data_IF_602676433722
#
_entry.id   IF_602676433722
#
_cell.length_a   1.000
_cell.length_b   1.000
_cell.length_c   1.000
_cell.angle_alpha   90.00
_cell.angle_beta   90.00
_cell.angle_gamma   90.00
#
_symmetry.space_group_name_H-M   'P 1'
#
loop_
_entity.id
_entity.type
_entity.pdbx_description
1 polymer ?
#
# COMPACT_ATOMS: atom_id res chain seq x y z
N UNK A 1 -12.27 -14.77 1.72
CA UNK A 1 -10.70 -14.91 1.31
C UNK A 1 -11.10 -13.73 0.23
N UNK A 2 -9.93 -12.82 -0.03
CA UNK A 2 -9.66 -11.82 -1.09
C UNK A 2 -9.10 -12.49 -2.17
N UNK A 3 -9.98 -12.15 -3.12
CA UNK A 3 -9.63 -12.32 -4.54
C UNK A 3 -8.42 -11.27 -5.31
N UNK A 4 -7.25 -11.86 -5.61
CA UNK A 4 -6.14 -11.11 -6.25
C UNK A 4 -6.12 -11.98 -8.08
N UNK A 5 -7.01 -12.06 -8.64
CA UNK A 5 -6.70 -12.43 -9.81
C UNK A 5 -6.81 -11.22 -10.62
N UNK A 6 -6.00 -10.93 -11.26
CA UNK A 6 -5.53 -9.59 -12.69
C UNK A 6 -6.45 -10.34 -13.39
N UNK A 7 -7.79 -9.15 -13.80
CA UNK A 7 -8.62 -9.04 -14.69
C UNK A 7 -8.11 -8.82 -15.95
N UNK A 8 -8.14 -9.51 -17.37
CA UNK A 8 -7.06 -9.41 -18.35
C UNK A 8 -7.47 -8.12 -18.95
N UNK A 9 -8.99 -8.04 -18.66
CA UNK A 9 -9.91 -6.58 -19.69
C UNK A 9 -9.60 -5.33 -18.95
N UNK A 10 -8.84 -5.08 -17.48
CA UNK A 10 -7.82 -3.98 -17.12
C UNK A 10 -6.91 -3.48 -17.86
N UNK A 11 -6.19 -3.94 -18.51
CA UNK A 11 -5.00 -3.49 -19.34
C UNK A 11 -5.47 -2.91 -20.70
N UNK A 12 -6.71 -2.85 -20.98
CA UNK A 12 -7.53 -1.85 -22.05
C UNK A 12 -7.22 -0.23 -21.67
N UNK A 13 -7.49 0.38 -20.02
CA UNK A 13 -6.81 0.95 -19.41
C UNK A 13 -5.58 1.50 -19.57
N UNK A 14 -4.60 0.85 -19.99
CA UNK A 14 -3.30 0.66 -19.70
C UNK A 14 -2.66 1.66 -20.96
N UNK A 15 -2.82 0.91 -22.20
CA UNK A 15 -2.72 1.47 -23.64
C UNK A 15 -2.72 2.90 -23.48
N UNK A 16 -3.57 3.50 -23.75
CA UNK A 16 -3.60 4.66 -23.98
C UNK A 16 -2.39 5.92 -22.76
N UNK A 17 -2.44 5.07 -21.59
CA UNK A 17 -1.42 5.84 -20.53
C UNK A 17 -0.02 6.02 -21.01
N UNK A 18 0.00 4.39 -21.47
CA UNK A 18 1.39 4.22 -21.76
C UNK A 18 1.97 5.03 -22.89
N UNK A 19 1.22 4.75 -24.11
CA UNK A 19 1.10 5.67 -25.40
C UNK A 19 1.66 6.80 -25.63
N UNK A 20 1.58 7.51 -24.49
CA UNK A 20 2.14 9.11 -23.99
C UNK A 20 3.24 8.99 -23.68
N UNK A 21 4.05 7.82 -23.33
CA UNK A 21 5.25 7.92 -23.50
C UNK A 21 6.00 7.14 -24.09
N UNK A 22 5.66 5.67 -24.50
CA UNK A 22 5.94 5.17 -25.30
C UNK A 22 4.74 4.59 -26.87
N UNK A 23 4.89 5.62 -27.43
CA UNK A 23 3.91 5.46 -28.79
C UNK A 23 4.03 4.37 -29.90
N UNK A 24 5.06 3.44 -29.92
CA UNK A 24 4.97 1.80 -30.67
C UNK A 24 4.96 0.64 -29.75
N UNK A 25 4.17 0.57 -28.36
CA UNK A 25 3.41 -0.32 -27.62
C UNK A 25 2.46 -0.78 -28.65
N UNK A 26 3.04 -2.16 -28.85
CA UNK A 26 1.87 -2.86 -29.95
C UNK A 26 0.98 -3.19 -29.13
N UNK A 27 -0.42 -3.49 -29.85
CA UNK A 27 -1.83 -4.42 -29.16
C UNK A 27 -1.48 -5.67 -28.70
N UNK A 28 -1.64 -6.32 -27.72
CA UNK A 28 -1.57 -7.46 -27.32
C UNK A 28 -0.23 -7.69 -26.30
N UNK A 29 0.34 -6.47 -26.18
CA UNK A 29 1.77 -6.80 -25.30
C UNK A 29 1.61 -6.99 -24.03
N UNK A 30 0.57 -6.63 -23.46
CA UNK A 30 0.43 -6.38 -21.98
C UNK A 30 -0.06 -7.46 -21.44
N UNK A 31 0.55 -8.44 -20.70
CA UNK A 31 0.30 -9.58 -19.86
C UNK A 31 0.16 -9.31 -18.41
N UNK A 32 -1.23 -10.23 -17.98
CA UNK A 32 -1.40 -10.01 -16.37
C UNK A 32 -0.13 -10.38 -15.63
N UNK A 33 0.22 -9.34 -14.82
CA UNK A 33 1.19 -9.74 -13.90
C UNK A 33 0.55 -10.21 -12.31
N UNK A 34 0.82 -9.54 -11.66
CA UNK A 34 0.23 -9.90 -9.96
C UNK A 34 -0.76 -8.13 -9.61
N UNK A 35 -1.53 -8.84 -8.49
CA UNK A 35 -2.12 -7.53 -7.57
C UNK A 35 -1.95 -7.74 -6.37
N UNK A 36 -1.68 -6.71 -5.70
CA UNK A 36 -2.03 -6.51 -3.90
C UNK A 36 -2.75 -5.71 -3.74
N UNK A 37 -3.29 -5.82 -2.35
CA UNK A 37 -4.27 -4.48 -1.53
C UNK A 37 -3.35 -3.97 -0.56
N UNK A 38 -3.73 -2.78 -0.80
CA UNK A 38 -3.19 -1.36 0.35
C UNK A 38 -4.28 -1.41 1.51
N UNK A 39 -3.42 -1.81 2.53
CA UNK A 39 -4.34 -0.90 4.29
C UNK A 39 -4.36 -0.10 4.07
N UNK A 40 -5.55 0.34 3.50
CA UNK A 40 -5.68 2.11 3.73
C UNK A 40 -6.88 2.05 4.62
N UNK A 41 -6.46 3.41 5.66
CA UNK A 41 -7.23 3.88 6.52
C UNK A 41 -8.95 5.19 6.06
N UNK A 42 -8.55 5.69 5.23
CA UNK A 42 -9.55 5.99 4.21
C UNK A 42 -10.24 5.76 3.40
N UNK A 43 -11.48 6.30 3.04
CA UNK A 43 -12.41 5.79 2.12
C UNK A 43 -12.02 6.32 0.55
N UNK A 44 -12.58 6.12 -0.59
CA UNK A 44 -12.26 5.76 -2.18
C UNK A 44 -12.27 7.33 -2.46
N UNK A 45 -13.45 8.26 -1.78
CA UNK A 45 -13.58 9.70 -1.58
C UNK A 45 -12.79 10.45 -0.48
N UNK A 46 -11.76 9.82 -0.04
CA UNK A 46 -11.30 10.02 1.17
C UNK A 46 -9.73 11.05 0.74
N UNK A 47 -8.95 11.93 0.91
CA UNK A 47 -7.84 12.61 0.97
C UNK A 47 -6.98 10.76 2.04
N UNK A 48 -5.57 11.35 1.12
CA UNK A 48 -4.97 10.30 1.34
C UNK A 48 -4.29 10.75 3.04
N UNK A 49 -4.35 9.58 3.63
CA UNK A 49 -4.15 9.50 5.30
C UNK A 49 -2.38 8.96 5.55
N UNK A 50 -1.71 9.49 6.60
CA UNK A 50 -0.48 9.27 6.97
C UNK A 50 -0.35 7.65 7.51
N UNK A 51 0.17 6.92 7.71
CA UNK A 51 0.44 5.67 8.60
C UNK A 51 0.82 6.32 10.23
N UNK A 52 -0.70 5.41 10.65
CA UNK A 52 -0.78 5.56 12.64
C UNK A 52 0.01 4.15 13.05
N UNK A 53 0.78 4.47 13.95
CA UNK A 53 1.21 4.20 15.15
C UNK A 53 0.97 4.46 16.45
N UNK A 54 0.16 3.41 16.70
CA UNK A 54 -0.08 3.71 18.49
C UNK A 54 0.28 2.46 19.18
N UNK A 55 0.72 3.07 20.03
CA UNK A 55 1.27 2.94 21.62
C UNK A 55 0.61 2.59 23.00
N UNK A 56 1.40 2.21 23.85
CA UNK A 56 0.93 2.39 25.48
C UNK A 56 0.12 3.42 25.77
N UNK A 57 1.03 4.80 24.72
CA UNK A 57 0.91 6.38 25.13
C UNK A 57 -0.86 6.51 24.80
N UNK A 58 -1.28 5.80 23.69
CA UNK A 58 -2.34 6.07 22.85
C UNK A 58 -3.97 5.38 23.45
N UNK A 59 -3.76 4.11 23.86
CA UNK A 59 -4.31 2.93 23.68
C UNK A 59 -4.07 2.32 25.53
N UNK A 60 -3.08 2.87 25.91
CA UNK A 60 -3.32 2.24 27.63
C UNK A 60 -3.02 0.73 27.92
N UNK A 61 -2.60 -0.49 26.62
CA UNK A 61 -2.29 -1.87 26.75
C UNK A 61 -1.27 -1.65 26.85
N UNK A 62 -0.39 -2.34 28.15
CA UNK A 62 1.21 -2.38 28.00
C UNK A 62 1.63 -4.03 26.89
N UNK A 63 2.77 -2.91 26.53
CA UNK A 63 3.65 -4.24 25.56
C UNK A 63 2.80 -4.25 24.04
N UNK A 64 1.73 -3.62 23.55
CA UNK A 64 0.76 -3.28 22.08
C UNK A 64 1.31 -2.74 21.91
N UNK A 65 1.41 -2.46 20.20
CA UNK A 65 1.85 -1.67 19.08
C UNK A 65 0.90 -1.51 18.36
N UNK A 66 -0.02 -1.06 17.68
CA UNK A 66 -1.08 -1.11 16.61
C UNK A 66 0.11 -0.35 15.46
N UNK A 67 -0.39 -1.29 14.56
CA UNK A 67 0.38 -0.02 13.07
C UNK A 67 -0.78 -0.26 12.53
N UNK A 68 -1.30 1.02 11.55
CA UNK A 68 -2.37 0.95 10.78
C UNK A 68 -2.32 1.50 9.59
N UNK A 69 -2.67 1.62 8.11
CA UNK A 69 -2.34 2.39 7.16
C UNK A 69 -0.97 2.26 6.71
N UNK A 70 -0.20 1.17 6.76
CA UNK A 70 1.20 1.31 6.61
C UNK A 70 1.36 0.56 4.76
N UNK A 71 0.75 1.23 3.80
CA UNK A 71 0.84 1.67 2.62
C UNK A 71 2.07 1.86 2.00
N UNK A 72 2.50 2.34 0.79
CA UNK A 72 3.52 2.98 0.20
C UNK A 72 3.57 4.28 1.08
N UNK A 73 5.09 4.20 1.77
CA UNK A 73 6.45 3.97 1.05
C UNK A 73 6.60 2.67 2.32
N UNK A 74 5.54 2.00 3.02
CA UNK A 74 6.30 1.37 3.62
C UNK A 74 7.09 0.23 4.23
N UNK A 75 7.63 -0.04 2.87
CA UNK A 75 8.44 -1.46 2.86
C UNK A 75 10.02 -0.92 2.95
N UNK A 76 10.22 0.59 1.58
CA UNK A 76 11.19 1.53 1.82
C UNK A 76 11.12 2.21 3.43
N UNK A 77 9.79 2.35 4.44
CA UNK A 77 10.30 3.07 5.49
C UNK A 77 10.55 1.63 6.41
N UNK A 78 10.62 0.85 6.44
CA UNK A 78 10.30 -0.63 7.28
C UNK A 78 11.76 -0.61 8.83
N UNK A 79 13.11 -0.64 8.42
CA UNK A 79 13.93 0.16 9.38
C UNK A 79 13.17 1.20 10.39
N UNK A 80 13.06 2.24 9.76
CA UNK A 80 12.45 3.64 10.48
C UNK A 80 10.97 3.00 11.20
N UNK A 81 10.44 2.80 10.43
CA UNK A 81 9.03 1.85 11.79
C UNK A 81 9.54 0.86 12.63
N UNK A 82 10.35 -0.16 12.28
CA UNK A 82 10.96 -1.13 13.20
C UNK A 82 11.24 -0.35 14.33
N UNK A 83 12.49 0.68 14.25
CA UNK A 83 13.14 1.56 15.40
C UNK A 83 11.96 2.55 15.91
N UNK A 84 11.19 2.90 15.27
CA UNK A 84 9.87 3.84 16.18
C UNK A 84 9.18 3.25 16.65
N UNK A 85 8.77 1.34 16.75
CA UNK A 85 8.07 0.60 17.14
C UNK A 85 8.92 0.02 18.48
N UNK A 86 9.89 -0.29 18.56
CA UNK A 86 10.97 -0.45 19.47
C UNK A 86 11.12 0.87 20.35
N UNK A 87 11.13 1.75 19.93
CA UNK A 87 11.45 2.96 21.01
C UNK A 87 9.79 3.12 21.81
N UNK A 88 8.77 2.78 21.40
CA UNK A 88 7.34 2.47 21.97
C UNK A 88 7.39 1.14 23.15
N UNK A 89 7.96 0.41 22.27
CA UNK A 89 7.82 -1.25 23.26
C UNK A 89 8.90 -0.94 24.32
N UNK A 90 10.40 -0.92 24.20
CA UNK A 90 11.48 -1.12 24.80
C UNK A 90 11.77 0.28 26.26
N UNK A 91 10.58 0.68 26.24
CA UNK A 91 11.20 1.84 27.45
C UNK A 91 11.78 1.28 28.55
#
# INVERSE_FOLDING_TARGET
>A
MFDYSVREDRANQFYPAIRKYYPSLKDGSLEPGYAGIRPKLSGPEEGPTDFVVQGEDIHGISGLVNLFGIESPGLTSSMAIAEHVAAKLLK
#
